data_IF_071945348573
#
_entry.id   IF_071945348573
#
_cell.length_a   1.000
_cell.length_b   1.000
_cell.length_c   1.000
_cell.angle_alpha   90.00
_cell.angle_beta   90.00
_cell.angle_gamma   90.00
#
_symmetry.space_group_name_H-M   'P 1'
#
loop_
_entity.id
_entity.type
_entity.pdbx_description
1 polymer ?
#
# COMPACT_ATOMS: atom_id res chain seq x y z
N UNK A 1 -20.39 -22.98 -9.31
CA UNK A 1 -20.15 -23.91 -8.75
C UNK A 1 -20.32 -24.78 -7.46
N UNK A 2 -20.47 -23.49 -6.85
CA UNK A 2 -20.31 -23.55 -4.88
C UNK A 2 -21.66 -22.96 -4.94
N UNK A 3 -22.22 -21.95 -5.57
CA UNK A 3 -23.86 -21.59 -5.57
C UNK A 3 -24.85 -22.73 -5.78
N UNK A 4 -24.64 -23.51 -6.72
CA UNK A 4 -25.57 -24.17 -7.28
C UNK A 4 -25.80 -25.61 -6.94
N UNK A 5 -25.11 -26.06 -5.43
CA UNK A 5 -24.77 -26.77 -4.48
C UNK A 5 -25.80 -26.62 -3.41
N UNK A 6 -25.99 -25.15 -2.70
CA UNK A 6 -26.84 -24.88 -2.09
C UNK A 6 -27.71 -24.63 -2.46
N UNK A 7 -27.94 -23.99 -3.86
CA UNK A 7 -29.49 -24.54 -4.34
C UNK A 7 -30.04 -25.75 -4.20
N UNK A 8 -29.47 -26.63 -4.98
CA UNK A 8 -29.62 -28.07 -4.66
C UNK A 8 -30.51 -28.92 -3.43
N UNK A 9 -29.86 -27.80 -2.29
CA UNK A 9 -30.11 -28.75 -1.03
C UNK A 9 -31.38 -27.84 0.14
N UNK A 10 -32.03 -26.56 -0.78
CA UNK A 10 -32.94 -26.27 -0.51
C UNK A 10 -34.09 -26.54 -1.10
N UNK A 11 -33.66 -27.26 -2.22
CA UNK A 11 -35.00 -27.95 -3.01
C UNK A 11 -35.08 -29.22 -2.54
N UNK A 12 -34.30 -29.93 -1.99
CA UNK A 12 -34.52 -31.34 -1.64
C UNK A 12 -34.90 -31.46 0.66
N UNK A 13 -35.09 -30.20 0.73
CA UNK A 13 -35.52 -30.14 2.24
C UNK A 13 -37.46 -29.38 2.43
N UNK A 14 -37.95 -29.55 1.46
CA UNK A 14 -39.12 -29.22 1.72
C UNK A 14 -40.04 -30.12 2.71
N UNK A 15 -39.46 -30.14 3.75
CA UNK A 15 -39.90 -30.48 5.19
C UNK A 15 -40.79 -29.49 6.20
N UNK A 16 -41.99 -28.63 5.28
CA UNK A 16 -42.67 -27.78 6.28
C UNK A 16 -42.25 -27.78 7.65
N UNK A 17 -41.35 -26.36 7.19
CA UNK A 17 -41.19 -25.27 8.68
C UNK A 17 -41.12 -23.85 8.04
N UNK A 18 -41.65 -23.09 8.96
CA UNK A 18 -42.41 -21.87 8.61
C UNK A 18 -41.17 -20.97 8.85
N UNK A 19 -40.24 -20.89 7.83
CA UNK A 19 -38.97 -20.57 7.93
C UNK A 19 -38.56 -19.35 7.02
N UNK A 20 -39.20 -18.66 6.53
CA UNK A 20 -38.66 -17.03 5.64
C UNK A 20 -37.29 -16.61 5.96
N UNK A 21 -37.41 -16.89 7.02
CA UNK A 21 -35.45 -16.81 7.75
C UNK A 21 -34.35 -17.23 7.07
N UNK A 22 -34.40 -18.70 6.38
CA UNK A 22 -33.23 -19.26 6.08
C UNK A 22 -33.10 -18.31 4.52
N UNK A 23 -34.10 -18.08 3.93
CA UNK A 23 -33.40 -17.24 2.42
C UNK A 23 -32.72 -15.89 2.79
N UNK A 24 -33.17 -15.55 3.94
CA UNK A 24 -32.84 -14.36 4.61
C UNK A 24 -31.52 -14.18 4.88
N UNK A 25 -31.12 -15.37 5.75
CA UNK A 25 -29.91 -16.05 5.99
C UNK A 25 -29.13 -15.88 4.70
N UNK A 26 -29.44 -16.60 3.86
CA UNK A 26 -28.23 -16.62 2.51
C UNK A 26 -28.01 -14.97 1.89
N UNK A 27 -29.13 -14.61 1.76
CA UNK A 27 -28.94 -13.21 1.23
C UNK A 27 -27.98 -12.49 2.39
N UNK A 28 -27.67 -12.18 3.76
CA UNK A 28 -27.28 -11.54 4.35
C UNK A 28 -25.91 -11.99 4.55
N UNK A 29 -25.08 -13.63 4.35
CA UNK A 29 -24.32 -14.08 4.07
C UNK A 29 -23.51 -13.33 2.74
N UNK A 30 -24.19 -13.40 1.61
CA UNK A 30 -24.00 -12.98 0.35
C UNK A 30 -23.49 -11.19 0.45
N UNK A 31 -24.42 -10.92 1.36
CA UNK A 31 -23.83 -9.48 1.49
C UNK A 31 -22.44 -9.01 2.43
N UNK A 32 -22.35 -9.71 3.46
CA UNK A 32 -20.93 -10.04 3.72
C UNK A 32 -20.11 -10.52 3.34
N UNK A 33 -20.29 -11.31 2.68
CA UNK A 33 -19.03 -11.39 1.81
C UNK A 33 -18.27 -10.93 0.47
N UNK A 34 -19.36 -9.89 0.37
CA UNK A 34 -19.17 -8.75 -0.74
C UNK A 34 -18.60 -7.18 0.21
N UNK A 35 -18.07 -7.56 0.98
CA UNK A 35 -17.50 -6.49 2.18
C UNK A 35 -16.27 -6.42 2.01
N UNK A 36 -15.84 -6.40 0.77
CA UNK A 36 -14.16 -6.81 0.54
C UNK A 36 -14.21 -5.15 1.09
N UNK A 37 -12.32 -5.00 1.93
CA UNK A 37 -11.92 -4.05 2.26
C UNK A 37 -11.76 -2.67 1.49
N UNK A 38 -12.65 -1.45 1.46
CA UNK A 38 -12.74 -0.75 0.63
C UNK A 38 -11.18 -0.33 0.89
N UNK A 39 -10.24 -0.02 -0.38
CA UNK A 39 -8.61 0.30 -0.20
C UNK A 39 -9.08 1.61 0.23
N UNK A 40 -8.61 2.60 1.54
CA UNK A 40 -8.61 3.79 1.41
C UNK A 40 -8.83 4.43 0.97
N UNK A 41 -9.62 5.33 0.06
CA UNK A 41 -9.75 5.96 -0.36
C UNK A 41 -8.86 7.91 -0.39
N UNK A 42 -8.69 9.07 -1.24
CA UNK A 42 -8.88 9.98 -0.64
C UNK A 42 -9.79 10.35 0.84
N UNK A 43 -9.19 11.01 1.69
CA UNK A 43 -9.83 11.78 2.64
C UNK A 43 -10.54 13.41 2.65
N UNK A 44 -11.96 13.32 2.46
CA UNK A 44 -12.22 14.24 2.04
C UNK A 44 -12.09 15.65 3.06
N UNK A 45 -11.23 16.82 2.90
CA UNK A 45 -11.19 17.65 3.85
C UNK A 45 -9.47 17.36 4.28
N UNK A 46 -8.91 16.28 3.82
CA UNK A 46 -7.29 16.60 3.86
C UNK A 46 -6.86 17.88 3.59
N UNK A 47 -5.86 18.44 5.00
CA UNK A 47 -5.11 19.06 4.72
C UNK A 47 -4.11 18.96 4.27
N UNK A 48 -3.45 19.58 3.12
CA UNK A 48 -1.83 19.28 2.20
C UNK A 48 -1.06 20.31 3.07
N UNK A 49 -0.39 19.60 4.53
CA UNK A 49 0.76 20.84 4.70
C UNK A 49 1.99 20.88 3.63
N UNK A 50 2.20 22.23 3.42
CA UNK A 50 3.58 22.00 2.68
C UNK A 50 4.78 22.14 3.23
N UNK A 51 5.37 21.05 3.66
CA UNK A 51 6.94 20.86 4.77
C UNK A 51 8.27 21.27 3.52
N UNK A 52 8.31 22.62 3.53
CA UNK A 52 8.79 23.09 2.31
C UNK A 52 9.89 22.28 2.03
N UNK A 53 9.21 21.00 1.09
CA UNK A 53 10.13 19.37 0.74
C UNK A 53 11.40 20.25 0.05
N UNK A 54 11.57 21.45 -0.94
CA UNK A 54 12.79 21.76 -1.48
C UNK A 54 13.91 22.16 -0.63
N UNK A 55 13.36 22.96 0.63
CA UNK A 55 14.46 22.94 1.86
C UNK A 55 15.17 21.74 1.84
N UNK A 56 14.47 20.54 2.36
CA UNK A 56 15.09 19.04 2.58
C UNK A 56 15.93 18.61 1.32
N UNK A 57 15.26 18.74 0.23
CA UNK A 57 16.18 18.24 -1.09
C UNK A 57 17.48 19.09 -0.44
N UNK A 58 17.64 20.50 -0.92
CA UNK A 58 18.67 21.07 -1.11
C UNK A 58 19.90 20.17 -0.01
N UNK A 59 19.35 20.26 1.26
CA UNK A 59 20.23 19.90 2.59
C UNK A 59 20.53 18.64 2.45
N UNK A 60 19.58 17.57 2.13
CA UNK A 60 20.01 16.10 1.39
C UNK A 60 21.50 16.09 0.28
N UNK A 61 21.09 17.21 -0.28
CA UNK A 61 22.18 16.95 -1.56
C UNK A 61 23.61 17.94 -1.20
N UNK A 62 23.36 18.45 -0.32
CA UNK A 62 24.87 19.28 0.48
C UNK A 62 24.99 18.34 1.56
N UNK A 63 24.26 18.02 2.38
CA UNK A 63 25.22 16.87 3.64
C UNK A 63 25.84 15.81 2.91
N UNK A 64 25.44 14.80 1.66
CA UNK A 64 25.57 13.68 1.20
C UNK A 64 26.92 13.54 0.18
N UNK A 65 25.59 14.74 -0.87
CA UNK A 65 26.15 14.35 -2.29
C UNK A 65 26.79 15.59 -3.26
N UNK A 66 26.90 16.90 -2.12
CA UNK A 66 28.00 17.67 -2.75
C UNK A 66 29.31 17.10 -2.60
N UNK A 67 30.37 17.97 -3.92
CA UNK A 67 31.51 17.53 -3.92
C UNK A 67 32.12 17.17 -2.63
N UNK A 68 32.50 18.29 -1.56
CA UNK A 68 32.91 18.21 -0.08
C UNK A 68 31.65 17.89 0.75
N UNK A 69 31.34 16.43 0.68
CA UNK A 69 30.07 16.07 1.43
C UNK A 69 30.41 15.87 2.77
N UNK A 70 29.27 16.83 4.00
CA UNK A 70 29.06 16.69 5.45
C UNK A 70 29.29 15.49 6.01
N UNK A 71 28.92 14.19 6.07
CA UNK A 71 28.55 12.88 6.07
C UNK A 71 29.33 12.35 4.79
N UNK A 72 30.41 11.17 5.52
CA UNK A 72 30.93 9.90 4.60
C UNK A 72 29.95 9.22 4.36
N UNK A 73 30.24 8.51 3.32
CA UNK A 73 28.89 7.19 2.71
C UNK A 73 28.32 6.64 3.39
N UNK A 74 29.05 5.94 4.44
CA UNK A 74 29.12 4.82 5.30
C UNK A 74 27.86 5.37 6.32
N UNK A 75 27.87 6.93 6.86
CA UNK A 75 26.67 7.34 7.34
C UNK A 75 25.58 7.61 7.30
N UNK A 76 25.20 8.03 5.26
CA UNK A 76 24.49 8.00 4.94
C UNK A 76 23.74 6.23 5.05
N UNK A 77 24.33 5.18 4.42
CA UNK A 77 23.85 3.98 4.22
C UNK A 77 22.92 3.79 5.54
N UNK A 78 23.75 3.99 6.95
CA UNK A 78 23.40 3.25 8.01
C UNK A 78 21.83 3.88 8.49
N UNK A 79 21.64 5.81 8.11
CA UNK A 79 20.85 6.20 8.41
C UNK A 79 19.19 5.67 7.30
N UNK A 80 19.48 5.59 6.05
CA UNK A 80 18.34 5.93 5.11
C UNK A 80 18.00 4.11 4.83
N UNK A 81 19.14 3.41 5.46
CA UNK A 81 18.71 1.95 5.67
C UNK A 81 19.06 1.18 4.30
N UNK A 82 19.58 1.68 3.31
CA UNK A 82 19.66 1.19 1.99
C UNK A 82 19.84 0.11 1.81
N UNK A 83 18.89 -1.30 1.78
CA UNK A 83 19.37 -2.60 1.40
C UNK A 83 20.04 -3.03 0.15
N UNK A 84 20.07 -1.89 -0.59
CA UNK A 84 20.80 -2.21 -2.49
C UNK A 84 22.07 -1.10 -2.01
N UNK A 85 22.98 -1.82 -2.47
CA UNK A 85 24.41 -0.99 -2.77
C UNK A 85 23.82 -0.10 -3.54
N UNK A 86 23.78 1.38 -3.74
CA UNK A 86 23.78 2.07 -4.09
C UNK A 86 25.30 2.69 -4.17
N UNK A 87 26.10 2.01 -5.18
CA UNK A 87 27.24 2.67 -5.10
C UNK A 87 27.45 4.28 -5.23
N UNK A 88 28.13 5.20 -4.37
CA UNK A 88 28.10 6.48 -4.76
C UNK A 88 29.46 6.16 -5.70
N UNK A 89 28.90 7.19 -7.06
CA UNK A 89 30.20 7.53 -8.33
C UNK A 89 29.95 8.67 -8.28
N UNK A 90 30.83 8.79 -7.45
CA UNK A 90 31.22 10.23 -8.22
C UNK A 90 31.30 10.78 -9.16
N UNK A 91 30.14 11.83 -9.38
CA UNK A 91 30.28 11.70 -10.76
C UNK A 91 31.92 12.65 -11.11
N UNK A 92 33.06 12.04 -11.48
CA UNK A 92 34.05 12.85 -11.40
C UNK A 92 34.75 11.52 -12.27
N UNK A 93 34.98 11.83 -14.02
CA UNK A 93 35.07 11.30 -15.05
C UNK A 93 34.97 11.77 -16.40
N UNK A 94 34.50 12.80 -16.87
CA UNK A 94 34.43 13.01 -18.60
C UNK A 94 34.82 14.42 -18.80
N UNK A 95 36.36 14.81 -18.15
CA UNK A 95 37.14 15.44 -18.85
C UNK A 95 37.81 15.48 -20.19
N UNK A 96 37.93 15.21 -21.32
CA UNK A 96 38.89 14.76 -22.53
C UNK A 96 38.99 13.77 -22.61
N UNK A 97 38.56 13.59 -23.79
CA UNK A 97 38.99 13.69 -25.03
C UNK A 97 38.44 14.46 -26.45
#
# INVERSE_FOLDING_TARGET
MEMDSLLLRLLEDDSSSDDDYDVAAIMLADLAKNEQPKHGGSVQGHEVVRRNKQKGDAKLFDDYFAEEPVFCPVTFRRRFRMSVLLTFVPVLSFRGI
#
